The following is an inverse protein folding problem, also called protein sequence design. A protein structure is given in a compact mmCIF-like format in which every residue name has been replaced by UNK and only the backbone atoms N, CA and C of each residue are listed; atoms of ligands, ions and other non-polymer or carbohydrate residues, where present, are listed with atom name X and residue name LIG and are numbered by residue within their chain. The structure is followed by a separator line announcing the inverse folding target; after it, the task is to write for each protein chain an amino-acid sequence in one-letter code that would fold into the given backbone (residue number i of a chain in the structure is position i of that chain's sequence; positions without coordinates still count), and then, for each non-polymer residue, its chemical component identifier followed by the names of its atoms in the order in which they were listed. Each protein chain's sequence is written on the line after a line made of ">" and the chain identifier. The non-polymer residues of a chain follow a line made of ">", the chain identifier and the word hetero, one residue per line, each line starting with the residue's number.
data_IF_518753763785
#
_entry.id   IF_518753763785
#
_cell.length_a   1.000
_cell.length_b   1.000
_cell.length_c   1.000
_cell.angle_alpha   90.00
_cell.angle_beta   90.00
_cell.angle_gamma   90.00
#
_symmetry.space_group_name_H-M   'P 1'
#
loop_
_entity.id
_entity.type
_entity.pdbx_description
1 polymer ?
#
# COMPACT_ATOMS: atom_id res chain seq x y z
N UNK A 1 -7.56 -22.99 -17.05
CA UNK A 1 -8.94 -22.48 -16.23
C UNK A 1 -8.71 -21.50 -15.34
N UNK A 2 -9.77 -20.37 -15.25
CA UNK A 2 -8.90 -18.80 -14.51
C UNK A 2 -9.78 -18.55 -13.20
N UNK A 3 -8.96 -18.47 -11.94
CA UNK A 3 -9.31 -18.42 -10.88
C UNK A 3 -9.73 -17.23 -10.90
N UNK A 4 -10.53 -16.66 -9.94
CA UNK A 4 -11.22 -15.28 -9.65
C UNK A 4 -11.38 -14.93 -8.22
N UNK A 5 -10.85 -14.31 -7.62
CA UNK A 5 -10.74 -14.17 -6.33
C UNK A 5 -12.11 -12.49 -6.32
N UNK A 6 -13.62 -13.11 -5.70
CA UNK A 6 -14.95 -12.11 -6.69
C UNK A 6 -15.94 -12.01 -5.37
N UNK A 7 -16.97 -10.92 -5.23
CA UNK A 7 -17.89 -11.41 -4.22
C UNK A 7 -19.34 -12.33 -4.81
N UNK A 8 -19.67 -12.83 -3.81
CA UNK A 8 -20.55 -13.67 -3.95
C UNK A 8 -21.64 -13.23 -3.23
N UNK A 9 -23.13 -12.90 -3.38
CA UNK A 9 -24.31 -12.57 -2.58
C UNK A 9 -24.57 -13.36 -2.07
N UNK A 10 -24.79 -13.28 -0.48
CA UNK A 10 -25.25 -14.34 0.80
C UNK A 10 -26.68 -14.65 0.43
N UNK A 11 -27.20 -15.66 0.43
CA UNK A 11 -28.36 -15.97 -0.22
C UNK A 11 -29.31 -16.15 1.39
N UNK A 12 -30.37 -15.76 1.55
CA UNK A 12 -31.19 -15.74 3.16
C UNK A 12 -32.16 -16.39 2.50
N UNK A 13 -33.12 -16.99 3.76
CA UNK A 13 -34.82 -17.71 3.24
C UNK A 13 -35.25 -16.81 2.29
N UNK A 14 -35.72 -17.61 1.60
CA UNK A 14 -36.38 -17.14 0.31
C UNK A 14 -35.30 -15.73 -0.64
N UNK A 15 -33.95 -16.66 -0.62
CA UNK A 15 -33.32 -15.86 -1.95
C UNK A 15 -32.53 -14.80 -1.10
N UNK A 16 -31.78 -13.99 -1.87
CA UNK A 16 -30.75 -12.52 -1.34
C UNK A 16 -31.49 -11.80 -0.98
N UNK A 17 -31.62 -11.08 0.30
CA UNK A 17 -32.13 -9.87 1.18
C UNK A 17 -32.18 -8.91 0.70
N UNK A 18 -33.46 -8.46 -0.17
CA UNK A 18 -33.85 -6.46 -0.52
C UNK A 18 -32.91 -5.78 0.40
N UNK A 19 -32.35 -4.91 -0.40
CA UNK A 19 -32.08 -3.54 0.35
C UNK A 19 -30.73 -3.85 1.55
N UNK A 20 -30.33 -5.22 1.55
CA UNK A 20 -29.45 -5.80 2.74
C UNK A 20 -28.18 -6.42 2.33
N UNK A 21 -27.51 -5.98 1.03
CA UNK A 21 -26.59 -7.41 0.67
C UNK A 21 -25.72 -7.26 1.51
N UNK A 22 -24.84 -8.55 1.51
CA UNK A 22 -24.23 -9.37 2.20
C UNK A 22 -23.15 -9.95 1.09
N UNK A 23 -21.74 -9.87 1.74
CA UNK A 23 -20.91 -10.24 0.06
C UNK A 23 -20.40 -11.00 1.00
N UNK A 24 -20.08 -12.75 0.36
CA UNK A 24 -18.65 -13.56 0.62
C UNK A 24 -17.12 -13.14 -0.02
N UNK A 25 -16.59 -13.15 0.16
CA UNK A 25 -15.12 -12.92 -0.86
C UNK A 25 -14.95 -14.50 -0.96
N UNK A 26 -14.89 -14.60 -2.30
CA UNK A 26 -14.76 -16.30 -2.69
C UNK A 26 -13.62 -16.53 -3.43
N UNK A 27 -13.13 -17.76 -3.38
CA UNK A 27 -12.52 -18.13 -4.95
C UNK A 27 -13.05 -18.72 -5.82
N UNK A 28 -13.45 -18.64 -7.15
CA UNK A 28 -13.71 -19.47 -7.99
C UNK A 28 -13.67 -19.34 -9.15
N UNK A 29 -14.07 -20.42 -9.72
CA UNK A 29 -13.87 -20.47 -11.52
C UNK A 29 -14.53 -19.37 -12.52
N UNK A 30 -13.83 -18.40 -12.97
CA UNK A 30 -14.29 -17.11 -14.04
C UNK A 30 -15.59 -17.39 -14.56
N UNK A 31 -15.58 -19.06 -15.12
CA UNK A 31 -17.09 -19.50 -15.73
C UNK A 31 -17.96 -19.89 -15.22
N UNK A 32 -17.92 -19.86 -13.87
CA UNK A 32 -18.97 -20.67 -12.97
C UNK A 32 -20.12 -19.42 -12.67
N UNK A 33 -21.02 -19.54 -12.32
CA UNK A 33 -22.25 -18.83 -11.65
C UNK A 33 -21.79 -18.03 -10.71
N UNK A 34 -22.02 -16.89 -10.03
CA UNK A 34 -22.27 -15.41 -9.53
C UNK A 34 -21.75 -16.54 -7.84
N UNK A 35 -22.80 -16.77 -7.47
CA UNK A 35 -23.68 -17.32 -6.33
C UNK A 35 -23.32 -18.77 -6.05
N UNK A 36 -22.97 -19.83 -7.39
CA UNK A 36 -22.75 -21.09 -7.05
C UNK A 36 -22.00 -21.69 -6.51
N UNK A 37 -21.56 -22.38 -5.89
CA UNK A 37 -20.88 -22.83 -4.63
C UNK A 37 -19.36 -22.79 -5.27
N UNK A 38 -19.03 -21.90 -4.03
CA UNK A 38 -17.13 -22.05 -4.29
C UNK A 38 -16.44 -22.73 -3.87
N UNK A 39 -15.21 -22.53 -4.63
CA UNK A 39 -14.11 -23.95 -4.05
C UNK A 39 -13.61 -23.19 -2.75
N UNK A 40 -13.33 -22.04 -2.42
CA UNK A 40 -13.14 -21.42 -0.80
C UNK A 40 -13.55 -19.92 -0.75
N UNK A 41 -14.18 -20.00 0.72
CA UNK A 41 -14.11 -19.27 0.80
C UNK A 41 -13.70 -18.51 1.66
N UNK A 42 -12.92 -16.87 1.41
CA UNK A 42 -12.03 -16.60 1.80
C UNK A 42 -12.31 -15.38 3.57
N UNK A 43 -13.68 -15.62 3.21
CA UNK A 43 -14.61 -13.71 4.01
C UNK A 43 -15.32 -13.08 3.71
N UNK A 44 -16.11 -12.01 4.37
CA UNK A 44 -17.30 -11.56 4.43
C UNK A 44 -16.92 -10.51 4.59
N UNK A 45 -17.50 -10.04 3.50
CA UNK A 45 -18.04 -8.20 3.18
C UNK A 45 -19.10 -7.38 3.43
N UNK A 46 -19.44 -6.71 4.54
CA UNK A 46 -20.42 -5.75 4.48
C UNK A 46 -20.80 -4.42 4.01
N UNK A 47 -21.09 -4.46 3.30
CA UNK A 47 -21.48 -2.60 2.43
C UNK A 47 -21.68 -1.54 3.34
N UNK A 48 -22.57 -1.98 3.95
CA UNK A 48 -23.59 -1.23 4.85
C UNK A 48 -23.23 -0.37 5.89
N UNK A 49 -22.39 0.76 5.84
CA UNK A 49 -21.94 1.05 6.68
C UNK A 49 -22.81 1.07 8.28
N UNK A 50 -22.31 0.83 9.11
CA UNK A 50 -22.61 0.85 10.74
C UNK A 50 -21.96 1.06 11.50
N UNK A 51 -22.36 1.67 12.78
CA UNK A 51 -21.83 2.48 13.94
C UNK A 51 -20.52 1.33 14.42
N UNK A 52 -19.43 2.20 14.61
CA UNK A 52 -18.44 1.16 15.27
C UNK A 52 -18.59 1.03 16.75
N UNK A 53 -18.91 -0.34 17.36
CA UNK A 53 -19.31 -0.50 18.58
C UNK A 53 -18.26 0.46 19.71
N UNK A 54 -18.55 1.14 20.31
CA UNK A 54 -18.06 1.66 21.52
C UNK A 54 -18.03 3.40 20.82
N UNK A 55 -17.83 3.78 19.72
CA UNK A 55 -17.68 4.62 19.11
C UNK A 55 -18.98 5.81 19.65
N UNK A 56 -18.98 7.12 19.67
CA UNK A 56 -19.27 8.39 20.30
C UNK A 56 -20.14 8.88 19.21
N UNK A 57 -20.92 10.07 19.72
CA UNK A 57 -22.29 10.20 18.87
C UNK A 57 -21.09 11.35 18.44
N UNK A 58 -21.09 11.45 16.70
CA UNK A 58 -19.98 12.06 15.42
C UNK A 58 -19.02 11.31 14.91
N UNK A 59 -18.83 10.00 15.34
CA UNK A 59 -17.62 9.21 14.59
C UNK A 59 -18.20 9.06 13.47
N UNK A 60 -17.32 8.28 12.74
CA UNK A 60 -16.75 7.87 11.22
C UNK A 60 -17.34 6.23 11.39
N UNK A 61 -18.98 6.44 10.42
CA UNK A 61 -19.23 5.16 10.33
C UNK A 61 -18.18 3.68 9.38
N UNK A 62 -18.01 2.51 10.14
CA UNK A 62 -17.09 1.47 9.62
C UNK A 62 -17.82 0.46 8.74
N UNK A 63 -17.35 0.14 7.57
CA UNK A 63 -18.01 -1.21 6.66
C UNK A 63 -16.38 -1.76 7.56
N UNK A 64 -17.76 -3.47 7.68
CA UNK A 64 -16.80 -4.94 8.15
C UNK A 64 -16.32 -5.14 7.20
N UNK A 65 -15.15 -5.84 7.07
CA UNK A 65 -14.76 -6.73 6.28
C UNK A 65 -13.57 -7.74 7.08
N UNK A 66 -14.24 -8.98 7.10
CA UNK A 66 -13.29 -10.08 7.22
C UNK A 66 -12.89 -10.90 6.09
N UNK A 67 -11.26 -10.95 6.58
CA UNK A 67 -10.35 -11.84 5.11
C UNK A 67 -9.47 -12.77 5.88
N UNK A 68 -9.53 -13.96 5.70
CA UNK A 68 -8.05 -15.22 6.05
C UNK A 68 -7.15 -14.17 4.77
N UNK A 69 -6.15 -13.88 5.62
CA UNK A 69 -4.92 -13.03 5.21
C UNK A 69 -4.27 -13.72 4.55
N UNK A 70 -3.53 -15.17 5.37
CA UNK A 70 -2.95 -16.50 4.89
C UNK A 70 -3.68 -16.94 3.69
N UNK A 71 -4.55 -17.19 3.66
CA UNK A 71 -5.41 -17.96 2.44
C UNK A 71 -5.07 -17.08 0.99
N UNK A 72 -5.98 -15.84 1.44
CA UNK A 72 -5.66 -14.55 0.64
C UNK A 72 -4.57 -14.51 0.05
N UNK A 73 -3.37 -14.52 0.52
CA UNK A 73 -2.37 -14.44 0.39
C UNK A 73 -1.50 -15.63 -0.95
N UNK A 74 -1.98 -16.38 -0.18
CA UNK A 74 -1.49 -17.84 -1.15
C UNK A 74 -2.11 -17.81 -2.81
N UNK A 75 -3.41 -17.23 -2.50
CA UNK A 75 -4.08 -17.46 -4.15
C UNK A 75 -3.44 -16.74 -4.78
N UNK A 76 -3.14 -15.30 -3.70
CA UNK A 76 -2.67 -14.14 -4.99
C UNK A 76 -1.49 -14.74 -5.99
N UNK A 77 -0.48 -15.38 -5.04
CA UNK A 77 0.61 -16.07 -5.31
C UNK A 77 0.71 -17.09 -6.39
N UNK A 78 0.21 -17.65 -6.54
CA UNK A 78 -0.70 -18.51 -7.63
C UNK A 78 -1.23 -17.90 -8.84
N UNK A 79 -1.55 -16.83 -8.37
CA UNK A 79 -2.12 -15.79 -9.80
C UNK A 79 -3.44 -15.68 -9.72
N UNK A 80 -4.29 -16.16 -8.60
CA UNK A 80 -5.67 -15.65 -8.84
C UNK A 80 -6.45 -14.41 -9.16
N UNK A 81 -6.70 -14.01 -10.00
CA UNK A 81 -7.09 -12.30 -10.48
C UNK A 81 -8.11 -11.82 -9.66
N UNK A 82 -8.08 -11.26 -8.63
CA UNK A 82 -9.12 -10.64 -8.09
C UNK A 82 -10.36 -9.15 -8.88
N UNK A 83 -11.33 -9.43 -9.18
CA UNK A 83 -12.42 -8.15 -9.49
C UNK A 83 -11.68 -6.95 -8.73
N UNK A 84 -12.54 -5.92 -9.28
CA UNK A 84 -11.96 -4.77 -9.15
C UNK A 84 -12.43 -4.02 -7.12
N UNK A 85 -13.47 -4.54 -6.89
CA UNK A 85 -14.10 -4.04 -5.75
C UNK A 85 -13.16 -5.23 -4.41
N UNK A 86 -12.58 -6.65 -4.71
CA UNK A 86 -11.95 -7.10 -4.24
C UNK A 86 -10.30 -6.72 -4.01
N UNK A 87 -10.06 -6.57 -5.27
CA UNK A 87 -8.85 -5.61 -5.46
C UNK A 87 -8.58 -4.56 -4.70
N UNK A 88 -9.62 -3.27 -4.51
CA UNK A 88 -9.96 -2.17 -3.38
C UNK A 88 -9.69 -2.77 -2.06
N UNK A 89 -10.37 -3.92 -1.72
CA UNK A 89 -10.47 -4.09 -0.65
C UNK A 89 -9.30 -4.88 -0.16
N UNK A 90 -8.49 -5.95 -0.33
CA UNK A 90 -7.12 -6.23 -0.16
C UNK A 90 -6.09 -5.64 -0.06
N UNK A 91 -6.19 -3.93 -1.09
CA UNK A 91 -5.39 -2.83 -0.98
C UNK A 91 -5.64 -1.98 0.26
N UNK A 92 -6.79 -2.19 0.89
CA UNK A 92 -7.14 -1.45 2.26
C UNK A 92 -6.43 -2.52 3.28
N UNK A 93 -6.31 -3.37 3.36
CA UNK A 93 -5.96 -4.56 4.10
C UNK A 93 -4.11 -4.58 4.17
N UNK A 94 -3.52 -3.87 2.61
CA UNK A 94 -2.33 -3.67 2.37
C UNK A 94 -1.51 -4.71 1.90
N UNK A 95 -2.73 -6.18 1.50
CA UNK A 95 -1.80 -7.16 0.65
C UNK A 95 -1.46 -6.57 -0.76
N UNK A 96 -2.28 -5.79 -1.58
CA UNK A 96 -2.10 -5.55 -2.92
C UNK A 96 -2.22 -3.79 -3.13
N UNK A 97 -0.83 -3.47 -4.34
CA UNK A 97 -1.31 -2.02 -4.36
C UNK A 97 -2.50 -1.69 -5.12
N UNK A 98 -3.04 -0.42 -4.81
CA UNK A 98 -4.08 0.14 -4.91
C UNK A 98 -4.03 0.45 -6.58
N UNK A 99 -4.79 -0.16 -7.11
CA UNK A 99 -5.03 -0.13 -8.92
C UNK A 99 -5.39 1.23 -9.47
N UNK A 100 -6.28 2.02 -8.71
CA UNK A 100 -6.62 3.24 -8.93
C UNK A 100 -6.29 4.04 -7.93
N UNK A 101 -5.23 5.37 -8.14
CA UNK A 101 -5.17 6.19 -6.55
C UNK A 101 -6.22 7.02 -6.68
N UNK A 102 -6.58 7.25 -5.33
CA UNK A 102 -7.94 8.39 -5.13
C UNK A 102 -7.96 9.85 -5.59
N UNK A 103 -8.32 9.99 -7.47
CA UNK A 103 -8.33 11.22 -7.43
C UNK A 103 -8.61 12.34 -6.55
N UNK A 104 -8.90 13.00 -6.22
CA UNK A 104 -9.80 14.41 -5.29
C UNK A 104 -9.24 15.17 -4.49
N UNK A 105 -9.05 15.97 -3.88
CA UNK A 105 -8.64 16.93 -2.63
C UNK A 105 -8.66 16.16 -1.37
N UNK A 106 -10.39 15.29 -1.03
CA UNK A 106 -10.43 14.92 0.42
C UNK A 106 -9.38 13.71 -0.17
N UNK A 107 -9.12 13.22 -0.85
CA UNK A 107 -8.52 11.91 -1.45
C UNK A 107 -6.48 12.20 -0.83
N UNK A 108 -6.22 13.22 -1.70
CA UNK A 108 -4.75 13.96 -1.02
C UNK A 108 -4.19 14.05 0.43
N UNK A 109 -5.67 15.05 1.37
CA UNK A 109 -5.77 14.81 2.34
C UNK A 109 -5.35 13.22 3.20
N UNK A 110 -6.14 12.70 2.33
CA UNK A 110 -5.99 11.03 3.02
C UNK A 110 -4.74 10.62 3.08
N UNK A 111 -4.48 10.65 1.42
CA UNK A 111 -2.89 10.11 1.08
C UNK A 111 -1.82 10.29 2.20
N UNK A 112 -1.57 11.53 2.45
CA UNK A 112 -0.82 12.59 3.21
C UNK A 112 -0.54 11.88 4.82
N UNK A 113 -2.69 11.25 5.21
CA UNK A 113 -2.50 11.10 7.05
C UNK A 113 -2.35 9.46 6.61
N UNK A 114 -2.32 8.47 5.61
CA UNK A 114 -2.04 7.45 5.72
C UNK A 114 -0.53 7.04 5.15
N UNK A 115 0.16 7.85 6.42
CA UNK A 115 1.79 7.32 6.34
C UNK A 115 2.29 5.86 6.70
N UNK A 116 1.93 5.02 5.49
CA UNK A 116 2.24 3.30 5.74
C UNK A 116 3.96 3.45 6.12
N UNK A 117 4.02 2.86 7.16
CA UNK A 117 5.49 2.36 7.06
C UNK A 117 5.74 1.15 5.91
N UNK A 118 6.30 2.16 4.87
CA UNK A 118 6.98 1.23 4.10
C UNK A 118 8.35 0.56 4.62
N UNK A 119 8.08 -0.78 4.79
CA UNK A 119 9.30 -1.92 4.77
C UNK A 119 10.34 -1.38 4.02
N UNK A 120 10.84 -0.77 4.44
CA UNK A 120 12.68 0.01 3.52
C UNK A 120 12.93 -1.53 3.56
N UNK A 121 13.09 -2.20 2.71
CA UNK A 121 14.59 -2.87 2.22
C UNK A 121 15.55 -2.29 1.87
N UNK A 122 16.64 -1.72 2.60
CA UNK A 122 17.64 -0.95 2.73
C UNK A 122 18.64 -2.16 2.04
N UNK A 123 18.97 -2.09 1.08
CA UNK A 123 20.26 -2.81 0.64
C UNK A 123 20.35 -4.15 -0.41
N UNK A 124 20.04 -4.48 -0.91
CA UNK A 124 21.00 -5.47 -1.99
C UNK A 124 21.87 -5.00 -2.71
N UNK A 125 23.21 -4.79 -2.24
CA UNK A 125 24.51 -4.18 -3.33
C UNK A 125 24.06 -5.68 -4.51
N UNK A 126 24.54 -5.08 -5.66
CA UNK A 126 24.20 -6.53 -6.77
C UNK A 126 25.11 -5.49 -7.97
N UNK A 127 26.26 -4.78 -7.92
CA UNK A 127 27.58 -5.26 -8.96
C UNK A 127 26.90 -5.04 -10.29
N UNK A 128 27.14 -4.44 -11.13
CA UNK A 128 27.10 -4.47 -12.17
C UNK A 128 28.35 -4.72 -13.02
N UNK A 129 28.33 -5.83 -13.61
CA UNK A 129 29.39 -6.37 -14.18
C UNK A 129 30.00 -5.52 -15.25
N UNK A 130 31.13 -5.16 -15.54
CA UNK A 130 31.48 -4.16 -16.46
C UNK A 130 31.67 -4.41 -18.12
N UNK A 131 31.67 -3.12 -18.75
CA UNK A 131 32.16 -3.62 -20.35
C UNK A 131 33.48 -2.39 -20.03
N UNK A 132 34.64 -3.37 -20.48
CA UNK A 132 35.54 -2.23 -20.76
C UNK A 132 35.73 -1.06 -22.32
N UNK A 133 36.15 -0.63 -22.62
CA UNK A 133 37.16 0.22 -23.47
C UNK A 133 37.00 1.17 -23.57
N UNK A 134 37.40 2.75 -24.07
CA UNK A 134 39.39 2.95 -24.05
C UNK A 134 39.25 3.66 -24.06
N UNK A 135 40.50 4.62 -24.36
CA UNK A 135 41.16 5.41 -24.41
C UNK A 135 41.70 6.89 -23.22
N UNK A 136 42.86 6.81 -22.91
CA UNK A 136 43.88 7.80 -21.54
C UNK A 136 43.92 9.02 -22.66
N UNK A 137 45.48 9.34 -21.78
CA UNK A 137 46.12 10.87 -21.92
C UNK A 137 45.08 12.25 -21.97
N UNK A 138 45.77 12.97 -20.55
CA UNK A 138 47.28 13.40 -20.36
C UNK A 138 46.94 14.17 -19.15
N UNK A 139 47.82 13.94 -18.17
CA UNK A 139 48.62 14.61 -17.28
C UNK A 139 49.22 16.25 -18.06
N UNK A 140 49.16 17.18 -17.30
CA UNK A 140 49.67 18.34 -17.76
C UNK A 140 49.61 19.01 -16.31
N UNK A 141 50.12 19.42 -15.37
CA UNK A 141 51.29 20.23 -14.95
C UNK A 141 50.32 21.48 -14.89
N UNK A 142 50.82 22.62 -13.63
CA UNK A 142 52.06 22.69 -12.90
C UNK A 142 51.64 23.58 -12.08
N UNK A 143 52.80 23.90 -10.68
CA UNK A 143 52.55 25.13 -10.20
C UNK A 143 51.73 25.88 -9.45
N UNK A 144 52.10 26.22 -8.52
CA UNK A 144 53.22 26.36 -7.21
C UNK A 144 52.77 27.11 -6.49
N UNK A 145 52.82 27.27 -4.73
CA UNK A 145 53.21 28.13 -3.74
C UNK A 145 51.42 28.97 -3.75
N UNK A 146 51.51 29.33 -2.18
CA UNK A 146 52.24 29.79 -1.10
C UNK A 146 51.60 29.88 0.54
N UNK A 147 51.86 29.51 1.37
CA UNK A 147 52.37 30.27 2.38
C UNK A 147 51.65 31.33 3.07
N UNK A 148 51.03 30.98 4.41
CA UNK A 148 50.69 32.62 5.06
C UNK A 148 49.52 32.07 5.87
N UNK A 149 50.26 31.67 7.53
CA UNK A 149 49.46 31.52 8.67
C UNK A 149 49.17 32.89 9.50
N UNK A 150 48.29 32.69 10.37
CA UNK A 150 48.03 33.75 10.92
C UNK A 150 47.08 35.21 10.79
N UNK A 151 45.86 35.09 11.64
CA UNK A 151 45.22 35.48 13.16
C UNK A 151 44.43 36.10 13.49
N UNK A 152 43.67 36.17 14.75
CA UNK A 152 42.98 37.13 15.35
C UNK A 152 42.64 38.10 14.63
N UNK A 153 41.05 38.09 15.32
CA UNK A 153 40.40 39.77 15.96
C UNK A 153 38.58 39.02 15.73
N UNK A 154 38.57 38.39 17.22
CA UNK A 154 37.64 39.60 17.82
C UNK A 154 36.36 40.08 17.14
N UNK A 155 34.64 39.40 17.82
CA UNK A 155 34.18 40.70 18.62
C UNK A 155 33.17 39.73 18.57
N UNK A 156 32.50 39.52 19.94
CA UNK A 156 31.03 39.36 19.90
C UNK A 156 30.66 40.50 20.43
N UNK A 157 29.14 40.49 20.00
CA UNK A 157 28.63 40.79 21.77
C UNK A 157 27.25 39.65 21.84
N UNK A 158 27.42 39.74 23.21
CA UNK A 158 26.58 38.75 23.90
C UNK A 158 25.12 39.49 24.04
N UNK A 159 23.80 38.93 23.92
CA UNK A 159 22.64 39.79 25.11
C UNK A 159 21.43 38.53 25.07
N UNK A 160 21.20 38.20 26.07
CA UNK A 160 20.79 37.71 27.12
C UNK A 160 19.60 37.13 27.83
N UNK A 161 19.47 35.80 27.17
CA UNK A 161 17.89 34.38 27.74
C UNK A 161 18.57 33.63 26.87
N UNK A 162 19.25 32.93 28.21
CA UNK A 162 18.90 31.53 28.00
C UNK A 162 19.29 30.79 29.51
N UNK A 163 18.63 30.47 31.01
CA UNK A 163 18.86 29.71 31.87
C UNK A 163 19.44 28.31 31.98
#
# INVERSE_FOLDING_TARGET
>A
MVLRLRLARVPGPGGAKRHRPIYNIVLAQARSARDSKPMEVLGMYDPVPKETPGAKEGDRKTKEIKVDVSRAKYWLGVGAQPSNTVWRLLAMIGLVEPRYLPTGQQTQNALKAVRFPVHQNAGTSGKTRGEKAAASKSMKGNTMVGKGEIGAGTTSPMNPNEA
#
